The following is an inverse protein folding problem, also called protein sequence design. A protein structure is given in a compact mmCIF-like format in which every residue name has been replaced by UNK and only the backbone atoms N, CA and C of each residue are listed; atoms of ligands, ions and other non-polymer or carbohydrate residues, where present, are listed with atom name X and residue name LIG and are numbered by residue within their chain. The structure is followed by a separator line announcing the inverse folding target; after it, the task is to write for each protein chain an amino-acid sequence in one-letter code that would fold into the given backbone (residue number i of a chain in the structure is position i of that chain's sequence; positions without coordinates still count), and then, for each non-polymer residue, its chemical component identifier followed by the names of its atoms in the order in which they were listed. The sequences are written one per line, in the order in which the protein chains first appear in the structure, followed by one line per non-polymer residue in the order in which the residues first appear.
data_IF_529562151841
#
_entry.id   IF_529562151841
#
_cell.length_a   1.000
_cell.length_b   1.000
_cell.length_c   1.000
_cell.angle_alpha   90.00
_cell.angle_beta   90.00
_cell.angle_gamma   90.00
#
_symmetry.space_group_name_H-M   'P 1'
#
loop_
_entity.id
_entity.type
_entity.pdbx_description
1 polymer ?
#
# COMPACT_ATOMS: atom_id res chain seq x y z
N UNK A 1 -2.52 12.93 13.52
CA UNK A 1 -2.16 12.29 12.44
C UNK A 1 -1.99 10.82 13.11
N UNK A 2 -1.72 10.53 14.31
CA UNK A 2 -0.81 9.32 15.11
C UNK A 2 -2.39 8.78 15.10
N UNK A 3 -3.57 8.79 15.37
CA UNK A 3 -4.59 7.88 15.37
C UNK A 3 -5.52 7.69 14.46
N UNK A 4 -5.22 8.90 13.35
CA UNK A 4 -5.71 8.19 11.69
C UNK A 4 -4.37 7.32 11.05
N UNK A 5 -3.24 7.01 11.40
CA UNK A 5 -1.79 6.00 11.00
C UNK A 5 -3.05 4.77 11.36
N UNK A 6 -3.45 5.00 13.14
CA UNK A 6 -3.64 3.24 13.70
C UNK A 6 -4.63 2.58 13.14
N UNK A 7 -5.65 3.94 12.43
CA UNK A 7 -6.88 3.32 12.15
C UNK A 7 -6.28 2.81 10.28
N UNK A 8 -5.21 3.42 9.65
CA UNK A 8 -4.92 2.71 8.74
C UNK A 8 -4.15 1.74 8.96
N UNK A 9 -3.38 1.50 9.60
CA UNK A 9 -2.85 0.66 10.07
C UNK A 9 -3.68 -0.91 10.49
N UNK A 10 -4.47 -0.77 11.28
CA UNK A 10 -5.96 -1.49 11.97
C UNK A 10 -5.86 -1.93 10.28
N UNK A 11 -6.89 -1.41 9.16
CA UNK A 11 -7.47 -1.77 7.95
C UNK A 11 -6.39 -2.42 7.56
N UNK A 12 -4.64 -1.79 7.55
CA UNK A 12 -3.99 -2.80 6.46
C UNK A 12 -4.34 -4.27 7.19
N UNK A 13 -3.81 -4.33 8.49
CA UNK A 13 -3.04 -5.54 8.77
C UNK A 13 -4.16 -6.28 9.05
N UNK A 14 -5.86 -5.99 8.53
CA UNK A 14 -7.08 -7.20 8.14
C UNK A 14 -6.46 -7.62 6.89
N UNK A 15 -5.74 -7.46 6.00
CA UNK A 15 -5.35 -8.17 4.49
C UNK A 15 -4.80 -9.16 4.61
N UNK A 16 -4.07 -9.14 5.72
CA UNK A 16 -2.92 -10.43 5.92
C UNK A 16 -3.26 -11.22 7.20
N UNK A 17 -4.16 -10.99 7.73
CA UNK A 17 -4.57 -11.62 9.39
C UNK A 17 -5.25 -12.66 9.10
N UNK A 18 -4.77 -14.30 9.47
CA UNK A 18 -4.97 -15.12 9.08
C UNK A 18 -6.48 -15.85 9.24
N UNK A 19 -6.99 -15.12 10.18
CA UNK A 19 -8.36 -15.35 10.46
C UNK A 19 -9.57 -14.69 9.06
N UNK A 20 -9.01 -13.62 9.21
CA UNK A 20 -9.92 -13.21 7.85
C UNK A 20 -9.60 -13.79 6.47
N UNK A 21 -8.57 -14.17 5.86
CA UNK A 21 -7.90 -14.43 4.82
C UNK A 21 -8.69 -16.04 4.40
N UNK A 22 -8.42 -16.89 6.00
CA UNK A 22 -8.98 -18.51 5.80
C UNK A 22 -10.33 -18.13 5.97
N UNK A 23 -11.42 -16.73 6.60
CA UNK A 23 -12.82 -16.64 5.98
C UNK A 23 -13.42 -16.59 4.55
N UNK A 24 -12.00 -15.52 4.18
CA UNK A 24 -12.50 -15.47 2.75
C UNK A 24 -12.49 -16.24 1.77
N UNK A 25 -10.96 -17.34 2.02
CA UNK A 25 -11.14 -18.48 1.04
C UNK A 25 -12.13 -19.22 1.32
N UNK A 26 -12.54 -19.50 2.19
CA UNK A 26 -13.52 -20.48 2.53
C UNK A 26 -14.60 -20.02 1.94
N UNK A 27 -14.90 -19.19 1.43
CA UNK A 27 -16.23 -18.46 0.63
C UNK A 27 -15.80 -18.80 -0.64
N UNK A 28 -15.01 -18.83 -1.00
CA UNK A 28 -14.28 -18.20 -2.54
C UNK A 28 -14.36 -19.46 -2.73
N UNK A 29 -13.87 -20.84 -1.84
CA UNK A 29 -13.38 -22.40 -2.26
C UNK A 29 -11.84 -22.66 -2.15
N UNK A 30 -11.22 -21.74 -1.99
CA UNK A 30 -10.15 -21.86 -2.27
C UNK A 30 -9.55 -22.28 -1.13
N UNK A 31 -10.14 -22.90 -0.52
CA UNK A 31 -9.49 -23.89 1.39
C UNK A 31 -7.69 -24.33 0.66
N UNK A 32 -7.12 -24.15 2.42
CA UNK A 32 -5.41 -24.55 2.20
C UNK A 32 -4.66 -23.90 0.99
N UNK A 33 -4.94 -22.60 0.49
CA UNK A 33 -4.57 -21.44 -0.50
C UNK A 33 -4.02 -20.23 0.29
N UNK A 34 -4.57 -19.99 1.79
CA UNK A 34 -4.73 -19.00 2.67
C UNK A 34 -3.32 -18.45 2.77
N UNK A 35 -1.77 -19.46 2.79
CA UNK A 35 -0.78 -18.49 2.31
C UNK A 35 -0.29 -17.79 1.26
N UNK A 36 -0.46 -18.51 -0.23
CA UNK A 36 -0.21 -18.05 -1.34
C UNK A 36 -1.44 -16.91 -1.25
N UNK A 37 -2.32 -16.41 -1.12
CA UNK A 37 -3.22 -15.29 -0.85
C UNK A 37 -2.93 -14.16 -0.20
N UNK A 38 -1.94 -14.80 0.96
CA UNK A 38 -1.44 -13.93 1.61
C UNK A 38 -0.40 -13.24 1.02
N UNK A 39 0.60 -14.26 0.52
CA UNK A 39 1.46 -13.87 -0.20
C UNK A 39 1.57 -12.80 -1.69
N UNK A 40 0.44 -13.08 -1.91
CA UNK A 40 -0.18 -12.05 -3.24
C UNK A 40 -0.71 -10.63 -2.36
N UNK A 41 -1.18 -10.77 -1.24
CA UNK A 41 -1.60 -9.40 -1.18
C UNK A 41 -0.59 -8.59 0.42
N UNK A 42 0.54 -9.00 0.49
CA UNK A 42 2.08 -8.82 0.52
C UNK A 42 2.41 -7.43 0.29
N UNK A 43 2.08 -8.03 -1.05
CA UNK A 43 2.97 -6.05 -2.21
C UNK A 43 2.18 -5.02 -1.66
N UNK A 44 0.79 -5.33 -1.98
CA UNK A 44 -0.40 -4.22 -1.99
C UNK A 44 -0.30 -3.90 -0.69
N UNK A 45 -0.24 -4.57 0.51
CA UNK A 45 0.06 -4.12 2.17
C UNK A 45 1.41 -3.27 2.14
N UNK A 46 2.69 -3.95 1.81
CA UNK A 46 3.57 -2.87 2.15
C UNK A 46 3.26 -1.95 1.37
N UNK A 47 2.88 -1.38 0.09
CA UNK A 47 2.99 0.06 -0.74
C UNK A 47 1.36 0.75 0.17
N UNK A 48 0.12 0.07 0.41
CA UNK A 48 -0.55 0.74 1.37
C UNK A 48 -0.47 1.04 2.75
N UNK A 49 0.85 0.39 3.16
CA UNK A 49 1.10 0.73 4.70
C UNK A 49 1.91 1.73 4.61
N UNK A 50 2.93 2.16 3.54
CA UNK A 50 3.98 2.64 3.64
C UNK A 50 3.34 3.84 3.12
N UNK A 51 2.83 4.25 2.03
CA UNK A 51 2.64 5.57 1.57
C UNK A 51 2.07 6.45 2.56
N UNK A 52 0.70 6.58 3.40
CA UNK A 52 0.39 7.07 4.58
C UNK A 52 1.02 7.29 5.30
N UNK A 53 2.07 5.58 5.98
CA UNK A 53 2.96 6.09 7.06
C UNK A 53 3.72 7.50 6.84
N UNK A 54 4.46 7.30 5.35
CA UNK A 54 5.36 8.38 4.55
C UNK A 54 4.75 9.65 5.03
N UNK A 55 3.61 10.07 3.97
CA UNK A 55 2.57 11.25 4.58
C UNK A 55 2.82 11.82 5.94
N UNK A 56 1.97 10.81 7.18
CA UNK A 56 1.87 10.91 8.31
C UNK A 56 3.59 11.43 8.66
N UNK A 57 4.54 10.92 8.84
CA UNK A 57 6.07 11.02 9.30
C UNK A 57 6.23 12.78 8.62
N UNK A 58 6.05 12.90 7.16
CA UNK A 58 6.40 13.85 6.62
C UNK A 58 5.34 15.76 7.27
N UNK A 59 4.28 15.12 7.51
CA UNK A 59 3.57 16.19 8.47
C UNK A 59 4.40 16.47 9.64
N UNK A 60 4.44 15.37 10.38
CA UNK A 60 4.89 15.44 11.94
C UNK A 60 6.35 16.28 11.52
N UNK A 61 7.31 16.00 10.86
CA UNK A 61 8.59 16.39 10.91
C UNK A 61 8.98 18.42 10.24
N UNK A 62 7.41 18.37 9.68
CA UNK A 62 7.46 19.79 8.70
C UNK A 62 7.13 20.92 9.68
N UNK A 63 6.62 20.21 10.83
CA UNK A 63 6.52 21.12 12.20
C UNK A 63 7.66 21.70 12.70
N UNK A 64 8.54 21.14 12.55
CA UNK A 64 9.98 21.26 13.29
C UNK A 64 11.44 21.66 12.77
N UNK A 65 11.38 20.91 11.91
CA UNK A 65 12.69 21.30 10.55
C UNK A 65 12.78 21.37 9.10
N UNK A 66 11.59 21.99 8.72
CA UNK A 66 11.50 22.53 7.31
C UNK A 66 11.11 21.28 6.53
N UNK A 67 10.98 21.89 5.55
CA UNK A 67 9.82 20.78 3.77
C UNK A 67 10.63 19.56 3.61
N UNK A 68 12.26 19.50 3.66
CA UNK A 68 13.29 18.15 3.25
C UNK A 68 13.35 17.29 4.50
N UNK A 69 12.30 15.97 4.13
CA UNK A 69 12.25 14.82 5.07
C UNK A 69 12.62 13.36 4.60
N UNK A 70 12.79 12.46 5.22
CA UNK A 70 12.63 11.01 4.38
C UNK A 70 11.47 10.76 4.24
N UNK A 71 10.41 11.57 4.76
CA UNK A 71 8.85 11.21 4.47
C UNK A 71 8.46 11.85 3.09
N UNK A 72 9.30 13.08 2.98
CA UNK A 72 8.72 13.58 1.73
C UNK A 72 9.38 13.10 0.35
N UNK A 73 10.96 12.57 0.54
CA UNK A 73 11.83 11.83 -0.11
C UNK A 73 10.75 10.67 -0.59
N UNK A 74 10.32 10.19 0.38
CA UNK A 74 9.83 8.84 0.33
C UNK A 74 8.95 8.83 -0.64
N UNK A 75 7.72 10.20 -0.53
CA UNK A 75 6.59 10.32 -0.96
C UNK A 75 6.64 10.62 -2.79
N UNK A 76 7.91 11.42 -2.54
CA UNK A 76 8.26 11.95 -4.31
C UNK A 76 8.72 10.51 -4.88
N UNK A 77 9.40 9.63 -4.35
CA UNK A 77 10.16 8.41 -4.89
C UNK A 77 8.76 7.05 -5.30
N UNK A 78 7.87 7.50 -4.65
CA UNK A 78 6.87 6.68 -4.66
C UNK A 78 6.01 7.62 -5.90
N UNK A 79 5.76 8.48 -6.30
CA UNK A 79 5.45 9.41 -7.16
C UNK A 79 5.17 9.41 -8.04
N UNK A 80 6.84 9.42 -8.23
CA UNK A 80 8.00 9.33 -9.64
C UNK A 80 7.77 7.90 -9.69
N UNK A 81 8.10 7.07 -9.20
CA UNK A 81 7.55 5.37 -9.87
C UNK A 81 6.12 5.17 -10.41
N UNK A 82 5.35 5.56 -9.67
CA UNK A 82 4.28 5.46 -10.00
C UNK A 82 3.61 6.09 -11.61
N UNK A 83 4.11 7.29 -11.89
CA UNK A 83 3.93 8.29 -13.05
C UNK A 83 5.43 7.61 -14.10
N UNK A 84 6.27 7.04 -13.55
CA UNK A 84 6.88 6.84 -14.29
C UNK A 84 6.66 4.85 -15.34
N UNK A 85 5.52 3.91 -14.34
CA UNK A 85 5.06 3.31 -14.43
C UNK A 85 4.13 3.11 -15.32
N UNK A 86 3.59 4.43 -15.38
CA UNK A 86 2.16 4.83 -15.97
C UNK A 86 2.40 5.27 -17.04
N UNK A 87 3.61 5.93 -17.49
CA UNK A 87 3.88 6.54 -18.73
C UNK A 87 4.91 5.81 -19.60
N UNK A 88 5.38 4.66 -18.95
CA UNK A 88 5.55 3.25 -19.62
C UNK A 88 4.47 2.74 -20.39
N UNK A 89 3.67 2.01 -19.48
CA UNK A 89 3.07 0.95 -19.55
C UNK A 89 1.66 1.59 -20.09
N UNK A 90 1.17 3.03 -19.91
CA UNK A 90 -0.52 3.38 -20.00
C UNK A 90 -0.42 4.09 -21.25
N UNK A 91 0.52 3.73 -21.90
CA UNK A 91 0.85 3.90 -23.30
C UNK A 91 0.69 2.93 -24.37
N UNK A 92 -0.69 1.70 -24.13
CA UNK A 92 -0.89 0.35 -24.65
C UNK A 92 -2.25 1.26 -25.56
N UNK A 93 -2.12 1.07 -26.94
CA UNK A 93 -3.59 1.78 -27.27
C UNK A 93 -4.30 0.11 -27.01
N UNK A 94 -5.31 0.69 -26.37
CA UNK A 94 -7.06 -0.27 -26.53
C UNK A 94 -6.54 -0.12 -28.01
N UNK A 95 -7.00 -1.33 -28.99
CA UNK A 95 -7.20 -1.84 -29.99
C UNK A 95 -5.97 -2.92 -30.66
N UNK A 96 -6.53 -4.24 -31.70
CA UNK A 96 -8.20 -4.23 -32.17
C UNK A 96 -8.01 -5.87 -32.23
N UNK A 97 -9.02 -6.64 -32.38
CA UNK A 97 -8.97 -7.54 -32.97
C UNK A 97 -8.94 -6.87 -34.38
#
# INVERSE_FOLDING_TARGET
WIVALQAVGGAAGNMICVHNVVAASAVVGLLGREGSVIRLTLIPFIYYALLPGAVGYFIVWRAESGLINAGSVLILAIAATAIWIIARYGRRPAGTP
#
